data_IF_262490281839
#
_entry.id   IF_262490281839
#
_cell.length_a   1.000
_cell.length_b   1.000
_cell.length_c   1.000
_cell.angle_alpha   90.00
_cell.angle_beta   90.00
_cell.angle_gamma   90.00
#
_symmetry.space_group_name_H-M   'P 1'
#
loop_
_entity.id
_entity.type
_entity.pdbx_description
1 polymer ?
#
# COMPACT_ATOMS: atom_id res chain seq x y z
N UNK A 1 7.90 8.86 -43.82
CA UNK A 1 6.28 7.97 -43.43
C UNK A 1 5.81 8.81 -42.21
N UNK A 2 4.26 9.00 -42.35
CA UNK A 2 3.84 9.04 -40.82
C UNK A 2 3.83 7.82 -40.23
N UNK A 3 4.23 7.77 -38.64
CA UNK A 3 3.84 6.08 -38.20
C UNK A 3 2.63 6.08 -38.02
N UNK A 4 1.38 5.56 -38.31
CA UNK A 4 1.02 4.78 -37.84
C UNK A 4 0.61 4.95 -36.30
N UNK A 5 -1.05 5.16 -35.43
CA UNK A 5 -0.84 5.25 -34.06
C UNK A 5 -2.19 4.14 -33.68
N UNK A 6 -1.87 3.34 -33.37
CA UNK A 6 -3.23 2.23 -32.63
C UNK A 6 -3.28 1.86 -31.38
N UNK A 7 -3.65 2.12 -30.93
CA UNK A 7 -4.35 1.62 -28.82
C UNK A 7 -4.79 0.41 -28.91
N UNK A 8 -4.48 -0.39 -28.90
CA UNK A 8 -4.30 -1.62 -28.13
C UNK A 8 -5.36 -1.94 -26.50
N UNK A 9 -6.27 -2.14 -26.29
CA UNK A 9 -6.94 -2.70 -25.40
C UNK A 9 -6.77 -4.15 -24.93
N UNK A 10 -6.04 -4.89 -24.08
CA UNK A 10 -5.85 -6.00 -23.48
C UNK A 10 -6.99 -6.39 -22.25
N UNK A 11 -8.29 -5.46 -22.10
CA UNK A 11 -9.08 -5.52 -21.08
C UNK A 11 -8.49 -5.60 -19.78
N UNK A 12 -7.60 -5.51 -19.08
CA UNK A 12 -7.26 -5.62 -17.63
C UNK A 12 -5.88 -5.28 -17.79
N UNK A 13 -5.63 -4.30 -16.44
CA UNK A 13 -4.32 -4.14 -16.14
C UNK A 13 -3.54 -5.36 -15.48
N UNK A 14 -2.54 -5.48 -16.03
CA UNK A 14 -1.77 -6.45 -15.50
C UNK A 14 -0.29 -5.97 -15.33
N UNK A 15 0.24 -6.70 -14.82
CA UNK A 15 2.13 -6.39 -14.79
C UNK A 15 2.42 -7.21 -15.54
N UNK A 16 3.66 -7.21 -16.31
CA UNK A 16 4.00 -8.03 -17.61
C UNK A 16 4.57 -7.47 -18.95
N UNK A 17 4.38 -7.95 -19.70
CA UNK A 17 5.39 -7.21 -21.22
C UNK A 17 4.01 -7.86 -22.19
N UNK A 18 4.22 -6.83 -23.41
CA UNK A 18 4.01 -7.17 -24.42
C UNK A 18 4.44 -8.01 -25.77
N UNK A 19 4.43 -8.88 -26.19
CA UNK A 19 5.00 -9.57 -27.51
C UNK A 19 4.35 -9.65 -28.55
N UNK A 20 4.91 -9.63 -29.74
CA UNK A 20 4.66 -9.80 -31.25
C UNK A 20 4.97 -10.60 -32.23
N UNK A 21 4.69 -11.05 -32.85
CA UNK A 21 5.17 -11.78 -34.40
C UNK A 21 4.35 -10.77 -35.74
N UNK A 22 5.67 -10.25 -36.29
CA UNK A 22 4.87 -9.51 -37.54
C UNK A 22 5.87 -9.58 -38.34
N UNK A 23 5.23 -9.63 -39.61
CA UNK A 23 6.29 -9.19 -41.12
C UNK A 23 6.49 -7.84 -41.52
N UNK A 24 7.89 -7.67 -41.48
CA UNK A 24 8.36 -6.29 -41.91
C UNK A 24 9.42 -6.53 -42.89
N UNK A 25 9.93 -5.25 -43.37
CA UNK A 25 11.32 -5.03 -43.97
C UNK A 25 12.33 -4.15 -42.94
N UNK A 26 13.56 -4.71 -42.75
CA UNK A 26 14.85 -3.94 -42.69
C UNK A 26 14.54 -2.67 -42.65
N UNK A 27 14.92 -2.46 -41.35
CA UNK A 27 15.11 -0.70 -40.42
C UNK A 27 13.76 -0.20 -40.47
N UNK A 28 12.77 -0.80 -40.25
CA UNK A 28 11.33 -0.09 -40.05
C UNK A 28 11.36 -0.46 -38.26
N UNK A 29 10.39 0.33 -37.71
CA UNK A 29 10.74 0.69 -36.29
C UNK A 29 8.45 0.37 -35.50
N UNK A 30 8.94 -0.37 -34.86
CA UNK A 30 7.51 -0.64 -33.62
C UNK A 30 8.17 -0.26 -32.63
N UNK A 31 7.49 0.67 -32.15
CA UNK A 31 7.65 1.54 -30.61
C UNK A 31 6.18 1.30 -30.38
N UNK A 32 6.23 0.66 -28.86
CA UNK A 32 5.39 0.13 -28.35
C UNK A 32 5.46 1.65 -26.69
N UNK A 33 4.40 1.90 -26.16
CA UNK A 33 3.84 2.56 -25.18
C UNK A 33 2.78 1.98 -24.25
N UNK A 34 3.54 2.04 -22.43
CA UNK A 34 2.81 0.77 -21.92
C UNK A 34 1.92 2.05 -21.12
N UNK A 35 0.87 1.81 -20.75
CA UNK A 35 0.05 2.52 -20.33
C UNK A 35 -1.05 1.60 -19.19
N UNK A 36 -1.90 2.67 -18.02
CA UNK A 36 -2.69 1.68 -17.36
C UNK A 36 -4.16 2.11 -17.94
N UNK A 37 -4.27 3.60 -17.93
CA UNK A 37 -5.61 4.41 -18.49
C UNK A 37 -5.61 5.26 -19.55
N UNK A 38 -6.76 5.50 -20.21
CA UNK A 38 -6.91 6.25 -21.35
C UNK A 38 -7.12 7.90 -20.48
N UNK A 39 -7.43 8.26 -21.10
CA UNK A 39 -7.69 10.70 -20.19
C UNK A 39 -9.38 10.28 -20.65
N UNK A 40 -9.11 11.41 -20.04
CA UNK A 40 -10.82 12.41 -20.08
C UNK A 40 -11.30 11.86 -21.69
N UNK A 41 -10.62 12.07 -22.76
CA UNK A 41 -11.29 12.24 -23.74
C UNK A 41 -11.43 10.55 -24.72
N UNK A 42 -10.72 9.65 -23.51
CA UNK A 42 -10.45 8.22 -23.94
C UNK A 42 -9.55 8.19 -25.05
N UNK A 43 -8.28 9.23 -25.17
CA UNK A 43 -6.80 9.09 -25.29
C UNK A 43 -5.87 8.21 -24.60
N UNK A 44 -5.07 7.53 -25.51
CA UNK A 44 -3.70 6.92 -24.40
C UNK A 44 -2.71 7.96 -24.12
N UNK A 45 -2.54 7.75 -22.65
CA UNK A 45 -2.04 8.98 -21.46
C UNK A 45 -0.87 7.78 -21.15
N UNK A 46 -0.01 9.03 -20.47
CA UNK A 46 1.11 7.78 -19.64
C UNK A 46 1.09 9.47 -18.13
N UNK A 47 0.67 10.37 -18.62
CA UNK A 47 0.57 11.14 -17.02
C UNK A 47 0.56 10.66 -15.81
N UNK A 48 -0.03 9.66 -16.05
CA UNK A 48 -0.19 8.74 -14.59
C UNK A 48 0.49 8.24 -13.97
N UNK A 49 1.69 8.03 -14.95
CA UNK A 49 3.05 7.10 -14.31
C UNK A 49 3.87 7.76 -14.86
N UNK A 50 4.33 8.62 -15.38
CA UNK A 50 5.48 9.25 -15.82
C UNK A 50 5.77 10.60 -14.84
N UNK A 51 7.29 10.52 -14.00
CA UNK A 51 7.73 11.18 -12.83
C UNK A 51 8.89 12.20 -13.95
N UNK A 52 8.04 13.51 -13.71
CA UNK A 52 8.91 14.46 -14.34
C UNK A 52 9.51 15.63 -13.52
N UNK A 53 10.28 16.12 -13.53
CA UNK A 53 10.76 17.48 -12.75
C UNK A 53 11.26 18.57 -13.73
N UNK A 54 11.82 19.74 -13.54
CA UNK A 54 11.90 20.95 -14.39
C UNK A 54 13.25 20.44 -14.96
N UNK A 55 14.45 19.85 -14.35
CA UNK A 55 15.43 19.05 -14.59
C UNK A 55 15.57 17.64 -15.05
N UNK A 56 14.42 16.98 -14.56
CA UNK A 56 14.68 15.45 -15.19
C UNK A 56 13.32 14.89 -15.51
N UNK A 57 13.37 14.50 -16.27
CA UNK A 57 12.12 13.59 -17.15
C UNK A 57 13.11 11.84 -16.72
N UNK A 58 11.57 11.28 -16.74
CA UNK A 58 12.16 10.22 -16.64
C UNK A 58 11.69 9.14 -17.70
N UNK A 59 12.50 8.18 -17.86
CA UNK A 59 12.31 7.42 -19.39
C UNK A 59 11.24 6.56 -19.37
N UNK A 60 10.22 7.10 -20.75
CA UNK A 60 8.76 6.77 -21.03
C UNK A 60 8.69 4.92 -21.02
N UNK A 61 7.97 4.38 -20.39
CA UNK A 61 7.82 3.14 -20.22
C UNK A 61 7.20 2.81 -22.15
N UNK A 62 8.51 2.52 -22.76
CA UNK A 62 8.37 2.17 -23.91
C UNK A 62 9.31 1.22 -24.21
N UNK A 63 8.70 0.30 -25.56
CA UNK A 63 10.23 -0.64 -26.20
C UNK A 63 10.39 0.26 -27.98
N UNK A 64 11.22 0.44 -28.20
CA UNK A 64 11.36 0.35 -29.56
C UNK A 64 12.10 -0.99 -30.07
N UNK A 65 11.35 -1.50 -31.30
CA UNK A 65 11.75 -2.47 -31.83
C UNK A 65 12.45 -1.78 -33.37
N UNK A 66 13.65 -2.43 -33.85
CA UNK A 66 14.22 -2.48 -35.20
C UNK A 66 14.09 -3.55 -36.06
N UNK A 67 13.33 -3.80 -37.24
CA UNK A 67 13.20 -4.83 -37.79
C UNK A 67 13.80 -5.41 -38.65
N UNK A 68 14.13 -6.61 -38.72
CA UNK A 68 14.96 -7.30 -39.58
C UNK A 68 14.08 -7.72 -40.69
N UNK A 69 14.60 -8.35 -42.39
CA UNK A 69 13.55 -8.38 -42.77
C UNK A 69 13.04 -9.58 -42.58
N UNK A 70 11.20 -9.81 -43.13
CA UNK A 70 10.48 -10.93 -43.24
C UNK A 70 9.92 -10.67 -41.36
N UNK A 71 9.79 -12.13 -41.03
CA UNK A 71 9.07 -12.54 -40.14
C UNK A 71 10.28 -12.10 -38.52
N UNK A 72 9.59 -10.89 -37.87
CA UNK A 72 10.20 -10.80 -36.71
C UNK A 72 9.21 -10.93 -35.54
N UNK A 73 10.01 -11.64 -34.32
CA UNK A 73 9.65 -11.61 -32.94
C UNK A 73 10.23 -12.10 -31.69
N UNK A 74 9.37 -10.52 -30.76
CA UNK A 74 10.22 -10.20 -30.24
C UNK A 74 8.71 -10.20 -28.79
N UNK A 75 9.63 -10.34 -28.21
CA UNK A 75 9.24 -10.47 -26.28
C UNK A 75 10.19 -9.32 -25.41
N UNK A 76 9.85 -8.81 -24.54
CA UNK A 76 10.82 -8.02 -23.58
C UNK A 76 11.74 -8.73 -22.72
N UNK A 77 13.02 -9.16 -22.47
CA UNK A 77 13.93 -9.99 -21.47
C UNK A 77 14.05 -9.73 -20.12
N UNK A 78 13.97 -8.44 -19.60
CA UNK A 78 13.90 -7.91 -18.08
C UNK A 78 13.20 -7.03 -17.87
N UNK A 79 12.78 -6.24 -18.54
CA UNK A 79 11.40 -5.14 -18.38
C UNK A 79 10.08 -5.47 -18.54
N UNK A 80 9.62 -5.13 -17.08
CA UNK A 80 7.99 -5.91 -17.25
C UNK A 80 6.94 -4.23 -16.73
N UNK A 81 5.99 -4.46 -17.19
CA UNK A 81 5.25 -3.12 -17.31
C UNK A 81 4.28 -3.33 -16.70
N UNK A 82 3.46 -2.00 -16.11
CA UNK A 82 1.94 -2.04 -15.96
C UNK A 82 1.23 -1.20 -16.51
N UNK A 83 0.23 -2.26 -17.18
CA UNK A 83 -0.46 -1.26 -18.65
C UNK A 83 -2.00 -2.21 -18.33
N UNK A 84 -2.73 -1.87 -19.26
CA UNK A 84 -3.78 -2.52 -19.78
C UNK A 84 -3.77 -1.91 -21.04
N UNK A 85 -3.32 -1.03 -21.25
CA UNK A 85 -3.14 0.06 -22.76
C UNK A 85 -1.83 -0.12 -23.99
N UNK A 86 -1.74 -0.34 -24.90
CA UNK A 86 -0.61 -0.41 -25.81
C UNK A 86 -0.49 0.64 -26.48
N UNK A 87 -0.38 1.77 -26.83
CA UNK A 87 0.08 2.50 -27.75
C UNK A 87 1.01 2.01 -28.95
N UNK A 88 0.79 1.38 -30.17
CA UNK A 88 1.40 1.13 -31.25
C UNK A 88 1.56 1.76 -32.00
N UNK A 89 3.33 2.47 -32.38
CA UNK A 89 3.67 3.87 -33.34
C UNK A 89 4.49 2.74 -34.45
N UNK A 90 4.00 2.64 -35.58
CA UNK A 90 4.76 1.61 -36.43
C UNK A 90 4.12 2.26 -38.11
N UNK A 91 5.08 1.75 -39.50
CA UNK A 91 4.72 1.77 -40.40
C UNK A 91 4.74 0.06 -41.00
N UNK A 92 4.75 -0.69 -40.23
CA UNK A 92 4.33 -2.36 -40.08
C UNK A 92 3.35 -2.46 -40.52
N UNK A 93 2.67 -2.89 -41.41
CA UNK A 93 1.15 -4.15 -41.77
C UNK A 93 1.02 -4.45 -40.22
N UNK A 94 0.29 -4.91 -39.41
CA UNK A 94 -0.28 -5.52 -38.26
C UNK A 94 -1.91 -5.83 -38.13
N UNK A 95 -2.36 -6.52 -37.35
CA UNK A 95 -3.06 -6.87 -36.70
C UNK A 95 -3.50 -7.08 -35.36
N UNK A 96 -4.86 -6.85 -34.78
CA UNK A 96 -4.22 -6.58 -33.13
C UNK A 96 -4.09 -8.30 -32.72
N UNK A 97 -4.22 -9.32 -33.68
CA UNK A 97 -4.23 -10.63 -33.24
C UNK A 97 -2.42 -10.92 -32.77
N UNK A 98 -1.74 -10.59 -33.83
CA UNK A 98 0.13 -10.33 -33.99
C UNK A 98 0.46 -9.87 -32.28
N UNK A 99 -0.70 -9.57 -31.50
CA UNK A 99 0.35 -8.66 -30.34
C UNK A 99 -0.75 -9.39 -28.91
N UNK A 100 0.06 -10.01 -28.11
CA UNK A 100 0.02 -10.71 -26.85
C UNK A 100 0.18 -9.78 -25.78
N UNK A 101 -0.72 -9.78 -25.11
CA UNK A 101 0.08 -9.54 -23.27
C UNK A 101 0.24 -10.56 -22.19
N UNK A 102 1.21 -10.45 -21.68
CA UNK A 102 1.54 -11.78 -21.09
C UNK A 102 2.05 -11.26 -19.38
N UNK A 103 0.99 -11.54 -18.77
CA UNK A 103 1.21 -11.18 -17.37
C UNK A 103 2.12 -12.28 -16.35
N UNK A 104 3.25 -11.12 -15.81
CA UNK A 104 4.11 -11.95 -14.92
C UNK A 104 3.66 -11.73 -13.43
N UNK A 105 3.66 -12.77 -12.78
CA UNK A 105 3.50 -13.29 -11.62
C UNK A 105 4.35 -14.36 -10.95
N UNK A 106 4.13 -14.27 -9.68
CA UNK A 106 4.78 -15.66 -8.89
C UNK A 106 3.70 -16.43 -8.73
N UNK A 107 4.02 -17.66 -9.25
CA UNK A 107 3.16 -18.61 -9.28
C UNK A 107 3.13 -19.69 -7.67
N UNK A 108 1.81 -19.60 -7.88
CA UNK A 108 0.64 -20.08 -6.35
C UNK A 108 -0.49 -20.15 -6.60
N UNK A 109 -0.67 -21.70 -5.68
CA UNK A 109 -1.83 -22.42 -5.51
C UNK A 109 -2.57 -21.83 -5.47
N UNK A 110 -3.66 -21.60 -6.27
CA UNK A 110 -5.33 -21.35 -5.69
C UNK A 110 -5.98 -22.15 -4.96
N UNK A 111 -6.17 -21.13 -3.65
CA UNK A 111 -6.81 -22.03 -2.28
C UNK A 111 -8.04 -22.10 -1.93
N UNK A 112 -8.29 -20.36 -2.03
CA UNK A 112 -9.55 -20.25 -2.15
C UNK A 112 -10.47 -19.12 -3.13
N UNK A 113 -12.21 -20.02 -3.07
CA UNK A 113 -13.14 -19.52 -3.85
C UNK A 113 -14.00 -18.82 -3.09
N UNK A 114 -14.48 -17.75 -3.81
CA UNK A 114 -15.47 -17.19 -3.47
C UNK A 114 -16.37 -16.72 -4.49
N UNK A 115 -17.79 -17.14 -4.00
CA UNK A 115 -18.98 -16.82 -5.06
C UNK A 115 -19.70 -15.87 -4.11
N UNK A 116 -20.30 -15.05 -4.69
CA UNK A 116 -20.59 -13.44 -4.32
C UNK A 116 -22.51 -13.46 -5.33
N UNK A 117 -23.43 -13.66 -4.45
CA UNK A 117 -24.79 -14.22 -5.10
C UNK A 117 -25.19 -12.36 -5.82
N UNK A 118 -24.33 -11.45 -5.74
CA UNK A 118 -24.77 -10.01 -6.96
C UNK A 118 -23.57 -10.25 -7.43
N UNK A 119 -23.71 -9.69 -9.34
CA UNK A 119 -22.71 -9.11 -10.13
C UNK A 119 -21.78 -7.99 -9.88
N UNK A 120 -22.31 -7.69 -8.72
CA UNK A 120 -21.62 -6.30 -8.19
C UNK A 120 -20.43 -6.83 -7.15
N UNK A 121 -20.52 -8.24 -6.21
CA UNK A 121 -20.10 -8.62 -5.29
C UNK A 121 -19.12 -9.26 -6.05
N UNK A 122 -19.53 -9.81 -7.14
CA UNK A 122 -18.48 -10.75 -8.12
C UNK A 122 -17.40 -10.05 -9.04
N UNK A 123 -17.53 -8.60 -9.15
CA UNK A 123 -16.82 -7.72 -9.99
C UNK A 123 -15.26 -7.50 -9.19
N UNK A 124 -16.31 -7.12 -7.62
CA UNK A 124 -15.31 -6.74 -6.94
C UNK A 124 -14.17 -7.46 -6.11
N UNK A 125 -14.69 -8.96 -6.34
CA UNK A 125 -13.70 -10.23 -6.13
C UNK A 125 -12.89 -10.65 -7.12
N UNK A 126 -13.21 -10.26 -8.21
CA UNK A 126 -12.61 -10.60 -9.31
C UNK A 126 -11.37 -9.61 -8.92
N UNK A 127 -11.22 -8.28 -9.03
CA UNK A 127 -10.34 -7.01 -9.47
C UNK A 127 -9.33 -7.64 -8.33
N UNK A 128 -9.50 -8.31 -6.56
CA UNK A 128 -8.60 -8.92 -5.76
C UNK A 128 -7.64 -10.22 -6.21
N UNK A 129 -8.44 -11.05 -7.16
CA UNK A 129 -7.96 -12.41 -7.47
C UNK A 129 -6.46 -11.73 -8.88
N UNK A 130 -7.25 -11.02 -9.25
CA UNK A 130 -5.92 -10.38 -10.45
C UNK A 130 -5.45 -9.84 -10.10
N UNK A 131 -5.17 -8.90 -9.01
CA UNK A 131 -4.13 -7.78 -8.16
C UNK A 131 -3.25 -8.59 -7.56
N UNK A 132 -3.59 -9.36 -7.03
CA UNK A 132 -2.57 -10.26 -6.03
C UNK A 132 -1.66 -10.85 -6.87
N UNK A 133 -2.05 -11.84 -8.24
CA UNK A 133 -1.24 -12.21 -8.92
C UNK A 133 -0.44 -11.25 -9.69
N UNK A 134 -0.50 -9.99 -10.17
CA UNK A 134 0.01 -9.20 -11.07
C UNK A 134 0.92 -8.00 -10.10
N UNK A 135 0.33 -8.24 -8.83
CA UNK A 135 1.66 -7.73 -7.72
C UNK A 135 2.53 -8.83 -7.20
N UNK A 136 2.55 -9.98 -7.65
CA UNK A 136 3.45 -10.80 -6.99
C UNK A 136 4.72 -11.06 -7.97
N UNK A 137 5.37 -10.32 -8.90
CA UNK A 137 6.63 -10.48 -9.03
C UNK A 137 7.49 -9.70 -8.13
N UNK A 138 8.87 -10.82 -7.78
CA UNK A 138 9.36 -10.17 -6.58
C UNK A 138 10.14 -8.77 -6.69
N UNK A 139 9.73 -7.53 -7.38
CA UNK A 139 9.47 -6.61 -7.12
C UNK A 139 7.90 -5.61 -7.46
N UNK A 140 6.96 -4.98 -6.84
CA UNK A 140 5.92 -4.92 -7.05
C UNK A 140 5.89 -3.49 -8.27
N UNK A 141 5.40 -3.76 -9.55
CA UNK A 141 5.65 -3.07 -10.53
C UNK A 141 4.30 -2.22 -10.58
N UNK A 142 3.08 -3.05 -10.44
CA UNK A 142 1.55 -2.41 -10.56
C UNK A 142 1.67 -1.05 -9.59
N UNK A 143 2.51 -1.11 -8.69
CA UNK A 143 2.86 0.58 -8.25
C UNK A 143 3.38 1.47 -9.13
N UNK A 144 2.28 2.50 -9.48
CA UNK A 144 3.09 3.37 -10.10
C UNK A 144 4.41 3.85 -9.95
N UNK A 145 4.96 4.45 -10.70
CA UNK A 145 6.38 4.89 -10.41
C UNK A 145 7.32 5.49 -8.92
N UNK A 146 5.76 6.06 -8.70
CA UNK A 146 5.73 7.08 -7.27
C UNK A 146 5.42 5.90 -5.68
N UNK A 147 4.75 4.85 -6.48
CA UNK A 147 4.63 3.61 -5.09
C UNK A 147 5.22 2.37 -5.43
N UNK A 148 6.46 2.40 -6.15
CA UNK A 148 7.51 1.36 -6.51
C UNK A 148 8.27 1.29 -4.35
N UNK A 149 7.77 2.46 -4.01
CA UNK A 149 8.19 3.03 -2.76
C UNK A 149 7.48 2.12 -1.43
N UNK A 150 5.78 2.00 -1.96
CA UNK A 150 4.88 1.72 -1.47
C UNK A 150 4.62 -0.16 -1.33
N UNK A 151 5.53 -0.90 -2.05
CA UNK A 151 5.82 -2.09 -1.86
C UNK A 151 5.88 -2.85 -0.54
N UNK A 152 5.67 -2.26 0.66
CA UNK A 152 5.64 -2.91 2.20
C UNK A 152 4.21 -2.69 2.55
N UNK A 153 3.82 -1.39 2.11
CA UNK A 153 2.22 -1.47 2.37
C UNK A 153 1.04 -2.13 1.70
N UNK A 154 1.58 -1.96 0.49
CA UNK A 154 0.58 -2.86 -0.35
C UNK A 154 0.69 -4.41 -0.02
N UNK A 155 2.03 -4.83 0.62
CA UNK A 155 2.43 -6.29 0.85
C UNK A 155 1.72 -6.64 2.08
N UNK A 156 1.80 -5.42 3.58
CA UNK A 156 0.88 -5.48 4.79
C UNK A 156 -0.40 -5.58 4.23
N UNK A 157 -1.19 -4.97 3.46
CA UNK A 157 -2.33 -4.82 3.58
C UNK A 157 -2.84 -6.49 2.48
N UNK A 158 -2.21 -6.82 1.53
CA UNK A 158 -2.56 -7.48 0.27
C UNK A 158 -2.21 -8.51 1.07
N UNK A 159 -1.56 -9.31 2.35
CA UNK A 159 -0.86 -10.24 2.44
C UNK A 159 -2.39 -11.31 3.12
N UNK A 160 -3.50 -10.46 3.94
CA UNK A 160 -4.63 -11.05 4.28
C UNK A 160 -5.38 -11.56 2.84
N UNK A 161 -5.23 -10.61 2.05
CA UNK A 161 -6.58 -11.21 0.82
C UNK A 161 -5.57 -12.58 0.37
N UNK A 162 -4.17 -12.19 0.54
CA UNK A 162 -2.99 -13.49 -0.80
C UNK A 162 -3.53 -15.01 -0.11
N UNK A 163 -3.47 -14.69 1.38
CA UNK A 163 -3.38 -15.76 2.32
C UNK A 163 -5.33 -16.95 2.54
N UNK A 164 -5.89 -15.16 1.77
CA UNK A 164 -7.65 -15.96 1.72
C UNK A 164 -7.45 -17.00 -0.03
N UNK A 165 -6.66 -16.87 -0.43
CA UNK A 165 -7.08 -16.83 -2.18
C UNK A 165 -5.84 -17.45 -2.80
N UNK A 166 -4.81 -17.58 -1.97
CA UNK A 166 -3.32 -18.16 -2.71
C UNK A 166 -2.91 -19.22 -1.49
N UNK A 167 -2.39 -19.93 -1.68
CA UNK A 167 -1.32 -20.39 -0.98
C UNK A 167 0.15 -19.39 -0.62
N UNK A 168 0.42 -18.87 0.41
CA UNK A 168 1.19 -17.52 0.00
C UNK A 168 2.35 -18.08 1.00
N UNK A 169 2.91 -19.02 1.45
CA UNK A 169 3.42 -19.47 2.50
C UNK A 169 5.04 -19.43 2.01
N UNK A 170 5.04 -20.04 1.21
CA UNK A 170 6.47 -19.93 0.53
C UNK A 170 7.05 -18.59 0.11
N UNK A 171 6.12 -17.94 -0.46
CA UNK A 171 5.99 -16.23 -0.99
C UNK A 171 6.98 -15.74 0.46
N UNK A 172 5.66 -16.10 1.36
CA UNK A 172 6.31 -15.23 2.79
C UNK A 172 7.29 -15.40 3.27
N UNK A 173 7.65 -16.58 3.34
CA UNK A 173 9.00 -17.28 3.76
C UNK A 173 10.25 -16.32 3.00
N UNK A 174 10.37 -16.52 1.61
CA UNK A 174 11.38 -15.62 1.20
C UNK A 174 11.86 -14.17 1.04
N UNK A 175 9.81 -13.55 0.94
CA UNK A 175 10.22 -12.16 1.16
C UNK A 175 10.69 -11.46 2.60
N UNK A 176 10.30 -12.29 4.08
CA UNK A 176 10.45 -11.48 4.66
C UNK A 176 12.37 -11.74 5.08
N UNK A 177 12.91 -13.39 4.85
CA UNK A 177 14.38 -13.08 4.60
C UNK A 177 15.03 -11.59 3.90
N UNK A 178 14.34 -11.65 2.41
CA UNK A 178 15.08 -9.90 2.16
C UNK A 178 14.60 -8.92 2.86
N UNK A 179 13.77 -8.82 3.82
CA UNK A 179 13.49 -7.66 4.54
C UNK A 179 13.99 -7.84 5.60
N UNK A 180 14.54 -8.67 6.37
CA UNK A 180 15.44 -8.83 6.91
C UNK A 180 16.90 -8.52 6.77
N UNK A 181 17.54 -9.35 5.91
CA UNK A 181 18.89 -9.28 5.56
C UNK A 181 19.53 -7.77 5.39
N UNK A 182 18.05 -6.91 4.70
CA UNK A 182 18.59 -5.26 4.77
C UNK A 182 18.08 -4.81 6.30
N UNK A 183 18.41 -5.06 6.86
CA UNK A 183 17.58 -4.21 8.63
C UNK A 183 18.60 -3.59 8.44
N UNK A 184 18.54 -2.02 9.29
CA UNK A 184 19.66 -1.54 9.71
C UNK A 184 20.34 -1.98 10.79
N UNK A 185 21.69 -1.41 11.32
CA UNK A 185 21.97 -1.99 12.82
C UNK A 185 21.04 -1.07 13.99
N UNK A 186 20.50 -0.52 13.54
CA UNK A 186 19.53 0.76 14.45
C UNK A 186 18.24 0.23 15.02
N UNK A 187 17.83 -1.17 13.75
CA UNK A 187 16.37 -1.81 14.02
C UNK A 187 15.46 -0.99 12.75
N UNK A 188 15.89 -0.12 12.03
CA UNK A 188 14.81 0.05 11.11
C UNK A 188 15.07 -0.92 10.02
N UNK A 189 13.71 -1.36 9.32
CA UNK A 189 13.54 -2.02 8.44
C UNK A 189 13.74 -1.03 6.53
N UNK A 190 13.82 -1.48 5.53
CA UNK A 190 14.30 -0.64 4.96
C UNK A 190 13.09 -0.55 4.08
N UNK A 191 12.58 0.42 3.21
CA UNK A 191 11.76 0.80 2.61
C UNK A 191 10.99 0.01 1.27
N UNK A 192 12.19 -0.75 1.03
CA UNK A 192 11.99 -1.77 -0.39
C UNK A 192 12.58 -3.07 -0.06
N UNK A 193 12.01 -4.45 -0.66
CA UNK A 193 12.69 -5.60 -0.19
C UNK A 193 12.16 -6.21 -1.60
N UNK A 194 12.97 -6.88 -2.00
CA UNK A 194 14.84 -6.73 -1.90
C UNK A 194 15.17 -5.29 -2.50
N UNK A 195 16.21 -4.68 -1.98
CA UNK A 195 16.92 -3.84 -2.53
C UNK A 195 17.14 -3.59 -3.81
N UNK A 196 16.48 -2.19 -4.07
CA UNK A 196 16.20 -1.91 -5.51
C UNK A 196 17.02 -0.35 -5.86
N UNK A 197 18.54 -0.43 -4.97
CA UNK A 197 19.50 0.48 -5.67
C UNK A 197 18.75 1.58 -5.32
N UNK A 198 17.94 1.74 -4.43
CA UNK A 198 17.30 3.47 -4.24
C UNK A 198 17.54 4.28 -2.86
N UNK A 199 18.63 3.42 -2.28
CA UNK A 199 18.64 4.06 -0.54
C UNK A 199 19.59 5.27 -0.74
N UNK A 200 20.15 5.97 -1.34
CA UNK A 200 20.84 7.01 -1.46
C UNK A 200 19.85 8.06 -1.21
N UNK A 201 18.85 8.09 -1.76
CA UNK A 201 17.44 9.34 -1.21
C UNK A 201 16.55 8.51 -0.49
N UNK A 202 16.09 7.34 -0.40
CA UNK A 202 15.32 6.68 0.46
C UNK A 202 15.23 6.44 1.78
N UNK A 203 16.76 6.25 2.06
CA UNK A 203 17.28 5.69 3.26
C UNK A 203 16.60 6.08 4.85
N UNK A 204 16.47 7.83 4.51
CA UNK A 204 15.97 8.68 5.82
C UNK A 204 14.63 8.17 6.55
N UNK A 205 13.59 7.27 4.86
CA UNK A 205 12.55 7.26 5.18
C UNK A 205 12.58 5.62 6.06
N UNK A 206 13.49 4.94 6.00
CA UNK A 206 13.81 3.55 6.39
C UNK A 206 12.59 3.41 7.80
N UNK A 207 12.57 2.58 8.14
CA UNK A 207 11.77 2.54 9.62
C UNK A 207 10.10 3.06 9.48
N UNK A 208 9.71 3.84 8.49
CA UNK A 208 8.48 4.26 9.21
C UNK A 208 7.40 3.68 9.21
N UNK A 209 6.43 4.23 10.06
CA UNK A 209 5.73 3.72 10.89
C UNK A 209 4.46 3.73 9.80
N UNK A 210 3.68 2.33 10.31
CA UNK A 210 1.86 2.14 9.24
C UNK A 210 2.95 1.31 8.02
N UNK A 211 4.12 1.47 7.95
CA UNK A 211 4.50 0.90 6.75
C UNK A 211 5.76 0.04 6.74
N UNK A 212 6.59 0.37 7.60
CA UNK A 212 7.76 -0.92 7.84
C UNK A 212 7.64 -1.93 9.28
N UNK A 213 6.02 -1.47 9.98
CA UNK A 213 5.29 -2.31 10.21
C UNK A 213 4.86 -3.78 9.98
N UNK A 214 4.99 -4.28 7.97
CA UNK A 214 5.02 -5.05 7.83
C UNK A 214 5.89 -6.36 7.94
N UNK A 215 6.90 -5.54 8.93
CA UNK A 215 8.17 -6.67 9.27
C UNK A 215 8.09 -7.38 10.66
N UNK A 216 7.03 -7.15 11.30
CA UNK A 216 6.01 -7.55 12.61
C UNK A 216 5.08 -8.29 12.31
N UNK A 217 3.78 -8.07 11.05
CA UNK A 217 2.80 -7.75 10.82
C UNK A 217 2.26 -9.33 9.67
N UNK A 218 3.73 -9.46 9.10
CA UNK A 218 2.99 -10.60 8.04
C UNK A 218 3.49 -12.22 8.95
N UNK A 219 5.15 -11.50 9.99
CA UNK A 219 5.02 -12.96 10.76
C UNK A 219 3.96 -13.89 11.37
N UNK A 220 3.24 -12.48 12.04
CA UNK A 220 2.35 -12.50 13.02
C UNK A 220 1.02 -13.29 12.21
N UNK A 221 0.25 -12.58 11.19
CA UNK A 221 -0.56 -13.26 10.58
C UNK A 221 -0.05 -14.50 9.90
N UNK A 222 1.17 -14.58 9.11
CA UNK A 222 1.17 -15.78 9.01
C UNK A 222 1.51 -16.90 10.37
N UNK A 223 1.78 -16.89 11.25
CA UNK A 223 1.77 -17.93 12.36
C UNK A 223 -0.12 -17.80 12.68
N UNK A 224 -0.84 -16.65 12.87
CA UNK A 224 -1.89 -17.02 12.84
C UNK A 224 -2.89 -17.57 11.81
N UNK A 225 -2.79 -17.65 10.81
CA UNK A 225 -3.45 -17.74 9.26
C UNK A 225 -2.49 -19.53 9.17
N UNK A 226 -1.80 -20.00 9.43
CA UNK A 226 -1.61 -21.33 9.37
C UNK A 226 -0.73 -21.92 10.00
N UNK A 227 -1.09 -21.72 11.06
CA UNK A 227 -0.49 -22.37 12.45
C UNK A 227 0.82 -22.40 12.75
N UNK A 228 2.16 -22.22 11.49
CA UNK A 228 3.36 -21.66 11.60
C UNK A 228 4.07 -20.88 11.99
N UNK A 229 4.62 -21.26 13.39
CA UNK A 229 5.45 -20.37 13.95
C UNK A 229 6.74 -20.14 13.42
N UNK A 230 7.01 -20.97 12.50
CA UNK A 230 8.55 -20.28 11.67
C UNK A 230 9.17 -19.19 11.55
N UNK A 231 8.49 -18.36 10.95
CA UNK A 231 8.63 -16.58 10.47
C UNK A 231 8.94 -16.09 12.03
N UNK A 232 7.82 -16.22 12.58
CA UNK A 232 8.03 -15.18 14.28
C UNK A 232 9.48 -16.08 15.03
N UNK A 233 9.49 -17.39 14.97
CA UNK A 233 10.80 -17.66 15.45
C UNK A 233 12.16 -17.46 14.56
N UNK A 234 12.27 -17.42 13.48
CA UNK A 234 13.18 -17.03 12.94
C UNK A 234 13.86 -15.65 12.91
N UNK A 235 12.58 -14.78 12.84
CA UNK A 235 12.98 -13.20 12.52
C UNK A 235 12.62 -12.77 14.14
N UNK A 236 12.63 -13.14 14.72
CA UNK A 236 12.50 -12.83 16.84
C UNK A 236 13.57 -11.66 17.13
N UNK A 237 14.42 -11.42 16.54
CA UNK A 237 15.87 -10.70 16.97
C UNK A 237 15.32 -9.85 16.20
N UNK A 238 15.16 -9.58 14.99
CA UNK A 238 14.90 -8.52 13.77
C UNK A 238 13.74 -7.55 14.13
N UNK A 239 12.77 -8.33 15.10
CA UNK A 239 11.38 -7.87 15.04
C UNK A 239 11.73 -7.21 16.47
N UNK A 240 12.49 -7.65 17.63
CA UNK A 240 12.24 -7.00 18.86
C UNK A 240 13.40 -5.60 18.39
N UNK A 241 14.74 -5.65 17.61
CA UNK A 241 15.33 -4.78 16.72
C UNK A 241 14.26 -3.80 16.69
N UNK A 242 13.79 -3.86 16.01
CA UNK A 242 12.55 -2.75 15.18
C UNK A 242 11.54 -2.15 16.47
N UNK A 243 11.01 -3.17 17.14
CA UNK A 243 10.45 -2.55 17.80
C UNK A 243 11.37 -1.54 19.31
N UNK A 244 11.97 -2.26 19.52
CA UNK A 244 13.05 -1.27 20.13
C UNK A 244 13.27 0.15 19.34
N UNK A 245 13.33 0.42 18.20
CA UNK A 245 13.51 1.25 17.48
C UNK A 245 12.02 2.16 17.34
N UNK A 246 11.08 1.71 17.28
CA UNK A 246 9.83 2.66 17.82
C UNK A 246 10.30 2.88 19.03
N UNK A 247 10.34 2.46 20.59
CA UNK A 247 10.08 2.73 21.40
C UNK A 247 11.30 4.03 21.62
N UNK A 248 12.29 3.75 21.11
CA UNK A 248 13.54 4.87 21.13
C UNK A 248 12.94 6.32 20.47
N UNK A 249 12.17 5.84 19.51
CA UNK A 249 11.43 6.97 18.76
C UNK A 249 10.41 8.24 19.80
N UNK A 250 9.70 7.14 20.73
CA UNK A 250 9.02 7.98 22.03
C UNK A 250 10.04 8.79 22.76
N UNK A 251 10.78 8.77 22.92
CA UNK A 251 11.88 9.78 23.38
C UNK A 251 12.33 10.83 23.01
N UNK A 252 12.17 10.95 21.90
CA UNK A 252 13.40 11.64 20.88
C UNK A 252 12.29 13.19 20.36
N UNK A 253 13.20 13.89 20.17
CA UNK A 253 12.67 15.26 20.20
C UNK A 253 13.20 16.02 18.68
N UNK A 254 12.35 16.27 18.06
CA UNK A 254 12.15 17.03 16.52
C UNK A 254 11.97 18.46 16.46
N UNK A 255 12.84 19.04 15.93
CA UNK A 255 13.07 20.83 16.22
C UNK A 255 12.17 21.18 15.04
N UNK A 256 11.57 20.01 14.00
CA UNK A 256 10.91 20.52 12.65
C UNK A 256 9.15 20.76 12.71
N UNK A 257 8.86 19.99 14.08
CA UNK A 257 7.61 20.09 14.78
C UNK A 257 7.12 20.84 15.94
N UNK A 258 6.17 21.80 16.24
CA UNK A 258 6.17 22.50 17.18
C UNK A 258 6.06 21.37 18.53
N UNK A 259 6.28 22.01 19.54
CA UNK A 259 6.52 21.34 20.79
C UNK A 259 5.10 20.72 21.14
N UNK A 260 4.68 19.26 21.58
CA UNK A 260 3.19 18.82 22.08
C UNK A 260 3.01 19.27 23.16
N UNK A 261 2.00 20.06 23.49
CA UNK A 261 2.17 20.52 25.29
C UNK A 261 1.10 19.49 25.73
N UNK A 262 2.17 18.15 25.60
CA UNK A 262 1.82 16.73 26.59
C UNK A 262 2.70 17.21 27.86
N UNK A 263 1.86 16.59 29.01
CA UNK A 263 2.89 17.39 30.72
C UNK A 263 2.95 15.68 31.01
N UNK A 264 3.47 15.58 31.91
CA UNK A 264 4.29 14.62 32.84
C UNK A 264 4.73 13.26 31.89
N UNK A 265 4.09 12.12 32.07
CA UNK A 265 4.70 10.49 31.84
C UNK A 265 3.93 10.54 30.64
N UNK A 266 2.83 11.43 30.08
CA UNK A 266 2.41 11.05 28.30
C UNK A 266 3.79 11.85 27.55
N UNK A 267 4.29 12.41 27.75
CA UNK A 267 5.60 13.24 27.17
C UNK A 267 6.61 12.16 26.52
N UNK A 268 6.40 11.17 27.64
CA UNK A 268 7.81 9.83 27.51
C UNK A 268 7.31 8.92 25.99
N UNK A 269 5.90 8.71 25.94
CA UNK A 269 5.21 8.02 25.29
C UNK A 269 4.62 8.41 24.10
N UNK A 270 5.31 9.65 23.54
CA UNK A 270 4.22 10.28 22.23
C UNK A 270 5.36 9.76 21.21
N UNK A 271 5.50 9.51 20.01
CA UNK A 271 6.19 8.98 18.69
C UNK A 271 5.93 10.78 18.29
N UNK A 272 6.42 11.35 18.50
CA UNK A 272 6.90 12.67 17.74
C UNK A 272 8.38 12.89 16.90
N UNK A 273 8.94 11.85 16.16
CA UNK A 273 10.06 12.17 15.70
C UNK A 273 9.77 10.94 14.69
N UNK A 274 10.96 11.51 13.36
CA UNK A 274 11.33 10.33 12.10
C UNK A 274 10.31 10.47 10.91
N UNK A 275 10.50 10.04 10.28
CA UNK A 275 9.49 10.32 9.10
C UNK A 275 8.26 9.16 8.93
N UNK A 276 7.43 9.24 8.67
CA UNK A 276 6.32 8.71 8.64
C UNK A 276 5.04 9.54 6.92
N UNK A 277 4.79 8.38 6.38
CA UNK A 277 3.92 8.75 5.26
C UNK A 277 2.53 9.33 5.46
N UNK A 278 2.15 9.37 6.89
CA UNK A 278 0.86 9.63 7.15
C UNK A 278 -0.10 8.55 6.75
N UNK A 279 -1.50 9.56 6.60
CA UNK A 279 -2.35 7.97 5.95
C UNK A 279 -2.39 7.56 4.95
N UNK A 280 -1.81 8.34 3.44
CA UNK A 280 -0.97 8.47 2.55
C UNK A 280 -2.27 8.11 1.85
N UNK A 281 -2.08 8.76 0.12
CA UNK A 281 -3.57 8.97 -0.68
C UNK A 281 -4.59 9.17 -0.28
N UNK A 282 -5.32 9.77 0.77
CA UNK A 282 -6.55 10.53 1.21
C UNK A 282 -6.78 11.36 -0.42
N UNK A 283 -7.71 11.48 -0.07
CA UNK A 283 -8.51 12.26 -1.44
C UNK A 283 -7.76 13.71 -1.05
N UNK A 284 -7.50 14.49 -2.24
CA UNK A 284 -6.75 16.06 -2.41
C UNK A 284 -8.08 16.75 -1.69
N UNK A 285 -9.12 16.85 -1.61
CA UNK A 285 -10.19 17.63 -0.92
C UNK A 285 -10.49 17.22 0.45
N UNK A 286 -9.78 15.82 1.03
CA UNK A 286 -9.76 15.94 2.28
C UNK A 286 -8.49 16.26 3.26
N UNK A 287 -7.48 16.04 2.29
CA UNK A 287 -6.45 16.10 3.07
C UNK A 287 -5.06 16.09 1.66
N UNK A 288 -4.25 17.85 2.07
CA UNK A 288 -3.35 17.54 0.69
C UNK A 288 -1.97 16.85 0.71
N UNK A 289 -1.96 16.48 -0.55
CA UNK A 289 -0.66 15.41 -0.25
C UNK A 289 0.37 16.57 -0.77
N UNK A 290 0.77 16.94 0.16
CA UNK A 290 2.40 17.92 -0.36
C UNK A 290 3.53 16.92 0.33
N UNK A 291 4.30 17.44 0.04
CA UNK A 291 5.92 17.32 0.41
C UNK A 291 6.22 17.43 2.04
N UNK A 292 5.73 18.34 2.79
CA UNK A 292 6.09 18.47 3.93
C UNK A 292 4.86 17.58 4.73
N UNK A 293 4.12 17.16 4.48
CA UNK A 293 2.75 16.23 4.97
C UNK A 293 3.96 14.87 4.75
N UNK A 294 4.18 14.63 4.15
CA UNK A 294 4.96 13.41 3.67
C UNK A 294 6.16 13.59 4.68
N UNK A 295 7.03 14.30 4.70
CA UNK A 295 8.15 13.97 5.62
C UNK A 295 7.93 14.46 6.88
N UNK A 296 7.37 15.04 7.80
CA UNK A 296 6.88 15.41 8.74
C UNK A 296 6.24 14.40 10.05
N UNK A 297 7.22 14.17 11.00
CA UNK A 297 6.11 13.53 11.86
C UNK A 297 4.56 13.60 12.07
N UNK A 298 3.91 12.30 12.22
CA UNK A 298 2.21 12.22 12.29
C UNK A 298 2.31 11.91 13.86
N UNK A 299 2.11 12.68 14.34
CA UNK A 299 2.22 11.85 16.35
C UNK A 299 0.76 10.64 16.50
N UNK A 300 -0.24 11.54 15.90
CA UNK A 300 -1.46 10.42 16.40
C UNK A 300 -1.23 9.49 15.50
N UNK A 301 -0.70 9.12 14.19
CA UNK A 301 0.12 7.96 13.32
C UNK A 301 0.48 7.24 13.73
N UNK A 302 1.53 8.18 14.05
CA UNK A 302 3.09 6.72 14.70
C UNK A 302 2.88 6.60 16.11
N UNK A 303 2.23 7.05 17.04
CA UNK A 303 1.65 6.69 18.42
C UNK A 303 0.93 5.34 18.29
N UNK A 304 0.16 5.53 17.50
CA UNK A 304 -1.15 4.55 17.26
C UNK A 304 -0.46 3.32 16.42
N UNK A 305 -0.22 3.27 15.57
CA UNK A 305 0.36 2.37 15.38
C UNK A 305 1.93 1.52 15.99
N UNK A 306 2.26 2.45 16.85
CA UNK A 306 3.38 1.61 17.62
C UNK A 306 2.59 0.81 18.99
N UNK A 307 1.27 1.28 19.28
CA UNK A 307 0.69 0.86 20.11
C UNK A 307 0.34 -0.90 19.35
N UNK A 308 0.17 -0.82 18.23
CA UNK A 308 -0.39 -1.93 17.65
C UNK A 308 0.87 -2.91 17.29
N UNK A 309 2.15 -2.19 16.99
CA UNK A 309 3.31 -3.21 16.86
C UNK A 309 3.56 -3.28 18.55
N UNK A 310 3.22 -2.33 19.72
CA UNK A 310 3.93 -3.70 21.25
C UNK A 310 2.51 -4.54 21.19
N UNK A 311 1.75 -4.21 20.86
CA UNK A 311 0.38 -5.65 21.29
C UNK A 311 0.88 -6.50 20.22
N UNK A 312 1.32 -6.55 19.43
CA UNK A 312 1.62 -7.54 18.49
C UNK A 312 2.57 -8.43 19.38
N UNK A 313 3.90 -7.69 19.67
CA UNK A 313 5.03 -8.21 19.38
C UNK A 313 5.21 -8.41 21.17
N UNK A 314 3.92 -7.99 22.18
CA UNK A 314 3.64 -9.01 23.30
C UNK A 314 2.95 -10.23 23.35
N UNK A 315 2.13 -10.22 22.52
CA UNK A 315 1.62 -11.37 21.97
C UNK A 315 2.37 -12.39 21.72
N UNK A 316 3.51 -12.12 20.80
CA UNK A 316 4.19 -12.82 20.12
C UNK A 316 5.63 -13.46 21.18
N UNK A 317 6.12 -12.56 22.74
CA UNK A 317 7.23 -12.57 22.94
C UNK A 317 6.25 -13.69 24.26
N UNK A 318 4.67 -13.70 24.55
CA UNK A 318 4.45 -14.52 25.29
C UNK A 318 4.38 -15.83 24.87
N UNK A 319 3.97 -15.58 23.95
CA UNK A 319 4.13 -17.39 22.76
C UNK A 319 5.16 -17.97 23.10
N UNK A 320 6.51 -17.10 22.57
CA UNK A 320 7.77 -17.85 22.83
C UNK A 320 8.22 -17.98 24.41
N UNK A 321 7.68 -17.61 25.21
CA UNK A 321 8.53 -17.14 26.57
C UNK A 321 9.42 -16.41 26.87
N UNK A 322 9.38 -15.30 26.14
CA UNK A 322 10.21 -14.13 26.20
C UNK A 322 9.80 -13.34 26.83
N UNK A 323 9.31 -13.87 28.76
CA UNK A 323 8.70 -12.61 29.87
C UNK A 323 9.65 -11.39 29.69
N UNK A 324 10.69 -10.44 29.41
CA UNK A 324 11.39 -10.12 29.98
C UNK A 324 10.69 -8.40 28.13
N UNK A 325 10.95 -8.95 27.39
CA UNK A 325 10.65 -8.22 26.45
C UNK A 325 9.22 -8.18 26.36
N UNK A 326 8.42 -9.04 26.57
CA UNK A 326 6.65 -9.34 27.26
C UNK A 326 6.65 -8.17 27.96
N UNK A 327 6.90 -7.95 29.15
CA UNK A 327 6.88 -6.83 30.15
C UNK A 327 7.39 -5.19 29.61
N UNK A 328 8.00 -5.54 28.71
CA UNK A 328 8.88 -4.50 27.96
C UNK A 328 7.73 -3.27 26.98
N UNK A 329 7.17 -4.43 26.26
CA UNK A 329 6.12 -4.17 25.14
C UNK A 329 4.69 -3.87 25.43
N UNK A 330 3.97 -4.54 26.58
CA UNK A 330 3.15 -4.37 27.75
C UNK A 330 3.50 -2.46 28.19
N UNK A 331 4.49 -2.42 28.83
CA UNK A 331 4.84 -1.00 29.65
C UNK A 331 4.52 0.27 28.37
N UNK A 332 4.95 -0.29 27.03
CA UNK A 332 5.01 0.69 25.92
C UNK A 332 3.56 1.06 25.56
N UNK A 333 3.20 -0.36 25.21
CA UNK A 333 1.45 -0.04 24.65
C UNK A 333 0.92 0.11 25.55
N UNK A 334 0.93 0.40 27.08
CA UNK A 334 -0.10 1.29 28.21
C UNK A 334 0.03 2.77 28.29
N UNK A 335 1.18 3.28 28.35
CA UNK A 335 1.72 4.22 28.10
C UNK A 335 1.65 4.89 26.81
N UNK A 336 1.43 4.30 25.69
CA UNK A 336 1.47 4.93 24.22
C UNK A 336 -0.08 5.02 23.90
N UNK A 337 -0.50 4.40 24.38
CA UNK A 337 -2.38 4.02 24.79
C UNK A 337 -2.82 5.35 25.48
N UNK A 338 -2.21 5.44 26.68
CA UNK A 338 -2.85 6.91 27.90
C UNK A 338 -2.29 7.73 27.04
N UNK A 339 -1.14 7.96 26.68
CA UNK A 339 -0.70 9.27 25.57
C UNK A 339 -1.50 9.64 24.63
N UNK A 340 -1.60 8.52 23.62
CA UNK A 340 -2.63 8.64 22.64
C UNK A 340 -3.57 9.54 23.01
N UNK A 341 -4.60 9.06 23.79
CA UNK A 341 -6.04 9.64 24.77
C UNK A 341 -5.98 10.91 25.49
N UNK A 342 -4.88 11.63 25.56
CA UNK A 342 -4.13 12.51 25.64
C UNK A 342 -4.06 13.57 24.64
N UNK A 343 -3.34 13.13 23.88
CA UNK A 343 -3.05 13.73 22.06
C UNK A 343 -4.06 14.19 21.78
N UNK A 344 -5.31 13.30 21.68
CA UNK A 344 -6.68 13.54 20.95
C UNK A 344 -7.81 14.69 21.63
N UNK A 345 -7.18 15.20 22.97
CA UNK A 345 -8.20 16.32 23.59
C UNK A 345 -7.28 17.34 23.09
N UNK A 346 -6.12 17.70 22.53
CA UNK A 346 -5.54 18.90 22.45
C UNK A 346 -5.90 19.25 20.82
N UNK A 347 -5.74 20.43 20.68
CA UNK A 347 -6.06 21.39 19.53
C UNK A 347 -5.00 20.90 18.20
N UNK A 348 -5.74 20.78 16.89
CA UNK A 348 -5.30 20.13 15.72
C UNK A 348 -4.84 18.27 16.19
N UNK A 349 -5.89 18.09 16.97
CA UNK A 349 -5.49 16.39 16.87
C UNK A 349 -6.77 16.16 17.69
N UNK A 350 -7.57 16.88 17.83
CA UNK A 350 -8.68 15.94 18.33
C UNK A 350 -9.85 15.46 17.61
N UNK A 351 -11.02 14.44 18.16
CA UNK A 351 -11.51 13.75 17.57
C UNK A 351 -12.62 14.52 16.63
N UNK A 352 -13.51 15.86 16.89
CA UNK A 352 -13.96 16.42 16.08
C UNK A 352 -13.75 17.06 14.93
N UNK A 353 -13.48 16.10 13.93
CA UNK A 353 -13.18 16.35 12.60
C UNK A 353 -13.44 15.00 11.65
N UNK A 354 -14.35 15.79 10.27
CA UNK A 354 -14.07 15.45 8.92
C UNK A 354 -13.39 14.32 8.58
N UNK A 355 -12.12 14.28 8.84
CA UNK A 355 -11.00 13.29 8.35
C UNK A 355 -11.38 12.55 8.92
N UNK A 356 -12.06 11.22 7.90
CA UNK A 356 -12.50 9.78 8.63
C UNK A 356 -11.46 9.21 8.73
N UNK A 357 -9.98 9.01 8.33
CA UNK A 357 -9.18 8.41 8.51
C UNK A 357 -8.95 8.81 10.16
N UNK A 358 -8.86 9.62 10.60
CA UNK A 358 -8.85 10.29 12.07
C UNK A 358 -9.33 9.26 13.05
N UNK A 359 -10.46 8.78 12.29
CA UNK A 359 -11.78 8.28 13.38
C UNK A 359 -11.61 6.76 12.99
N UNK A 360 -11.62 6.55 11.78
CA UNK A 360 -11.23 4.99 12.03
C UNK A 360 -10.19 4.23 12.41
N UNK A 361 -8.81 5.08 12.62
CA UNK A 361 -7.71 4.16 13.18
C UNK A 361 -7.66 3.95 14.52
N UNK A 362 -8.37 5.18 15.34
CA UNK A 362 -8.24 4.50 16.65
C UNK A 362 -9.33 3.78 17.00
N UNK A 363 -10.37 3.59 16.40
CA UNK A 363 -11.92 2.77 16.60
C UNK A 363 -10.89 1.71 16.53
N UNK A 364 -10.39 1.17 15.12
CA UNK A 364 -9.79 0.14 14.79
C UNK A 364 -8.61 -0.48 16.05
N UNK A 365 -7.87 0.27 16.19
CA UNK A 365 -6.51 0.01 17.32
C UNK A 365 -7.27 -0.08 18.47
N UNK A 366 -8.61 0.29 18.76
CA UNK A 366 -8.68 0.85 20.40
C UNK A 366 -8.23 1.11 21.25
N UNK A 367 -7.66 2.28 20.51
CA UNK A 367 -6.85 2.87 21.17
C UNK A 367 -7.93 4.08 22.22
N UNK A 368 -9.30 4.27 22.09
CA UNK A 368 -9.96 5.28 23.13
C UNK A 368 -10.43 4.39 23.95
N UNK A 369 -11.02 5.78 25.31
CA UNK A 369 -11.87 5.33 26.17
C UNK A 369 -13.08 5.32 25.74
N UNK A 370 -14.17 4.46 26.56
CA UNK A 370 -15.59 4.40 26.51
C UNK A 370 -16.23 6.45 25.46
N UNK A 371 -15.77 7.32 26.48
CA UNK A 371 -16.43 8.41 25.91
C UNK A 371 -15.92 8.60 24.56
N UNK A 372 -14.82 8.93 24.47
CA UNK A 372 -13.73 9.04 23.06
C UNK A 372 -14.31 8.28 21.90
N UNK A 373 -14.56 6.65 22.32
CA UNK A 373 -14.93 6.01 21.42
C UNK A 373 -16.49 6.43 20.98
N UNK A 374 -17.39 6.08 21.70
CA UNK A 374 -18.90 6.45 21.66
C UNK A 374 -18.65 7.77 20.60
N UNK A 375 -18.27 9.04 21.15
CA UNK A 375 -17.99 10.05 20.30
C UNK A 375 -17.33 10.09 18.98
N UNK A 376 -16.04 9.29 18.89
CA UNK A 376 -15.46 8.77 17.31
C UNK A 376 -16.81 7.92 16.64
N UNK A 377 -17.24 7.31 16.95
CA UNK A 377 -18.61 6.58 16.38
C UNK A 377 -19.14 7.07 15.63
N UNK A 378 -20.19 8.24 16.76
CA UNK A 378 -20.82 9.31 16.03
C UNK A 378 -20.30 10.21 15.32
N UNK A 379 -19.61 10.57 15.10
CA UNK A 379 -18.22 11.49 14.53
C UNK A 379 -18.11 11.00 13.22
N UNK A 380 -17.76 9.83 13.41
CA UNK A 380 -17.41 8.76 12.11
C UNK A 380 -18.62 8.72 11.28
N UNK A 381 -19.95 8.71 11.65
CA UNK A 381 -21.25 8.27 10.76
C UNK A 381 -21.36 10.10 10.45
N UNK A 382 -20.75 10.86 11.04
CA UNK A 382 -21.17 12.29 10.35
C UNK A 382 -20.29 12.88 9.04
N UNK A 383 -19.37 12.49 9.95
CA UNK A 383 -17.95 12.27 8.79
C UNK A 383 -18.07 11.59 7.53
N UNK A 384 -19.08 10.90 7.39
CA UNK A 384 -19.30 9.92 5.90
C UNK A 384 -20.39 10.67 5.40
N UNK A 385 -21.09 10.99 5.74
CA UNK A 385 -22.58 11.45 5.76
C UNK A 385 -22.27 13.33 4.79
N UNK A 386 -21.25 13.84 5.62
CA UNK A 386 -20.90 15.42 5.47
C UNK A 386 -19.70 15.13 3.60
N UNK A 387 -18.72 13.99 3.64
CA UNK A 387 -18.47 13.33 2.50
C UNK A 387 -19.68 13.08 1.53
N UNK A 388 -20.37 12.63 1.59
CA UNK A 388 -21.15 12.20 1.10
C UNK A 388 -21.31 10.76 0.34
N UNK A 389 -21.10 9.91 1.77
CA UNK A 389 -20.71 8.69 1.55
C UNK A 389 -19.93 7.89 0.91
N UNK A 390 -18.69 8.98 0.54
CA UNK A 390 -17.71 8.26 -0.10
C UNK A 390 -16.02 8.43 0.82
N UNK A 391 -15.61 7.27 0.25
CA UNK A 391 -14.80 7.14 1.30
C UNK A 391 -13.65 8.16 1.20
N UNK A 392 -13.19 8.86 2.22
CA UNK A 392 -12.20 10.01 2.54
C UNK A 392 -11.06 9.51 3.27
N UNK A 393 -10.41 8.48 3.10
CA UNK A 393 -9.41 7.44 3.79
C UNK A 393 -8.31 6.87 2.92
N UNK A 394 -7.27 7.06 3.50
CA UNK A 394 -6.16 6.51 2.34
C UNK A 394 -5.68 5.29 2.73
N UNK A 395 -4.39 5.31 2.49
CA UNK A 395 -3.40 3.68 2.26
C UNK A 395 -3.82 2.45 3.77
N UNK A 396 -3.39 3.50 4.75
CA UNK A 396 -3.44 3.08 6.44
C UNK A 396 -5.32 2.32 6.88
N UNK A 397 -6.33 3.51 6.53
CA UNK A 397 -7.13 3.04 7.09
C UNK A 397 -8.48 2.84 5.78
N UNK A 398 -8.37 2.89 4.85
CA UNK A 398 -9.16 2.21 3.68
C UNK A 398 -9.24 0.87 3.87
N UNK A 399 -8.30 -0.16 4.33
CA UNK A 399 -8.58 -1.66 4.27
C UNK A 399 -9.49 -2.44 5.43
N UNK A 400 -9.21 -1.25 6.59
CA UNK A 400 -10.46 -1.70 7.99
C UNK A 400 -11.41 -0.77 7.99
N UNK A 401 -11.59 0.43 7.29
CA UNK A 401 -13.33 0.83 7.60
C UNK A 401 -14.31 0.19 7.57
N UNK A 402 -14.57 -0.99 6.72
CA UNK A 402 -15.54 -1.75 6.80
C UNK A 402 -15.56 -2.66 8.23
N UNK A 403 -14.33 -2.61 8.77
CA UNK A 403 -14.62 -3.95 9.84
C UNK A 403 -15.14 -2.76 11.07
N UNK A 404 -14.47 -1.39 10.55
CA UNK A 404 -14.59 -0.79 12.58
C UNK A 404 -16.51 -0.24 12.06
N UNK A 405 -17.08 -0.18 10.57
CA UNK A 405 -18.67 0.09 10.25
C UNK A 405 -19.51 -1.08 10.45
N UNK A 406 -18.38 -2.28 10.37
CA UNK A 406 -19.17 -3.70 10.81
C UNK A 406 -19.87 -3.80 12.09
N UNK A 407 -18.47 -3.57 13.28
CA UNK A 407 -18.18 -3.29 14.58
C UNK A 407 -19.26 -2.49 15.13
N UNK A 408 -19.74 -1.68 14.55
CA UNK A 408 -20.64 -0.40 14.84
C UNK A 408 -21.81 -0.88 14.74
N UNK A 409 -22.17 -1.88 14.14
CA UNK A 409 -23.20 -2.13 13.50
C UNK A 409 -24.05 -1.01 12.59
N UNK A 410 -23.39 -0.31 11.56
CA UNK A 410 -23.79 0.41 10.57
C UNK A 410 -23.27 -0.37 9.40
N UNK A 411 -23.59 -1.85 8.74
CA UNK A 411 -23.59 -2.63 7.76
C UNK A 411 -24.18 -1.90 6.75
N UNK A 412 -25.50 -1.12 7.04
CA UNK A 412 -26.25 -0.46 6.05
C UNK A 412 -25.48 0.69 5.51
N UNK A 413 -25.02 1.22 5.95
CA UNK A 413 -23.49 2.16 5.77
C UNK A 413 -22.58 2.01 4.68
N UNK A 414 -21.97 0.50 4.89
CA UNK A 414 -21.29 0.03 4.02
C UNK A 414 -21.43 -0.38 2.67
N UNK A 415 -23.11 -0.95 2.70
CA UNK A 415 -23.37 -1.43 1.35
C UNK A 415 -23.45 -0.23 0.58
N UNK A 416 -24.87 1.03 0.98
CA UNK A 416 -25.15 2.15 0.96
C UNK A 416 -23.79 3.21 0.12
N UNK A 417 -22.63 3.19 0.57
CA UNK A 417 -21.54 4.08 -0.01
C UNK A 417 -21.12 3.48 -0.75
N UNK A 418 -20.50 1.92 -0.92
CA UNK A 418 -20.60 1.77 -2.10
C UNK A 418 -20.97 1.31 -2.90
N UNK A 419 -22.08 1.63 -3.05
CA UNK A 419 -23.33 1.52 -4.44
C UNK A 419 -22.98 2.94 -5.07
N UNK A 420 -22.86 3.94 -3.23
CA UNK A 420 -23.11 5.48 -4.10
C UNK A 420 -22.08 6.01 -5.18
N UNK A 421 -20.77 4.80 -4.34
CA UNK A 421 -19.57 5.95 -5.15
C UNK A 421 -20.06 5.12 -6.61
N UNK A 422 -20.69 3.87 -7.02
CA UNK A 422 -20.80 3.84 -8.27
C UNK A 422 -21.74 4.26 -9.43
N UNK A 423 -22.42 4.58 -8.63
CA UNK A 423 -23.67 5.56 -8.98
C UNK A 423 -23.51 6.90 -9.87
N UNK A 424 -21.99 7.85 -8.80
CA UNK A 424 -21.47 9.38 -9.51
C UNK A 424 -20.54 8.85 -10.30
N UNK A 425 -19.97 7.92 -10.76
CA UNK A 425 -19.47 7.19 -11.72
C UNK A 425 -20.22 7.28 -13.28
N UNK A 426 -21.16 6.60 -13.01
CA UNK A 426 -21.97 6.41 -13.68
C UNK A 426 -22.65 7.89 -14.53
N UNK A 427 -22.93 8.42 -13.57
CA UNK A 427 -23.51 9.50 -14.16
C UNK A 427 -22.83 10.60 -14.36
N UNK A 428 -21.31 10.82 -14.53
CA UNK A 428 -20.31 11.34 -15.20
C UNK A 428 -19.91 10.75 -16.49
N UNK A 429 -20.29 10.03 -16.71
CA UNK A 429 -19.97 9.16 -18.48
C UNK A 429 -18.48 8.60 -18.06
N UNK A 430 -17.76 8.23 -16.95
CA UNK A 430 -16.90 7.88 -16.75
C UNK A 430 -16.49 6.16 -16.62
#
# INVERSE_FOLDING_TARGET
MTLGKTVLDFGQNIAGYAEFTVTAHIGQKIKLRFGELLDENGEFTQKNIQCSSKKITTPLHQVIYTCKEGKNHYKTTFAIFGFQYVLVETDVAFQSEDFAAIAVYSDMEHTGFLKAPTHFSISLLKTPSGVPRTTTPTCPQIARPANATAGRATRRFSSTLRNIFFDYASFAQKYMRDVYDWQKKDGKLPQIAPYGGVDFYMSFMDGSVGWADAGVLIPYRFWKLYGDDSLIRRHYDGMVRYARFMIKRCTQFTPLRHHLPLKGEAKKYIVNYGHSYGEWAEPADVFPNDWKNIVLPHPEESTAYTVFIMEHMMEIAGYLGKQQDKALFEKYRDGCTKAYRELVTLPGYTLDTNRQAKLVRPLYLRLLDEKQEAFAKHRLVQAMENYRWRLGTGFLSTPVILDVLADMDENHVSGGGIHRCQGVRRQKGL
#
